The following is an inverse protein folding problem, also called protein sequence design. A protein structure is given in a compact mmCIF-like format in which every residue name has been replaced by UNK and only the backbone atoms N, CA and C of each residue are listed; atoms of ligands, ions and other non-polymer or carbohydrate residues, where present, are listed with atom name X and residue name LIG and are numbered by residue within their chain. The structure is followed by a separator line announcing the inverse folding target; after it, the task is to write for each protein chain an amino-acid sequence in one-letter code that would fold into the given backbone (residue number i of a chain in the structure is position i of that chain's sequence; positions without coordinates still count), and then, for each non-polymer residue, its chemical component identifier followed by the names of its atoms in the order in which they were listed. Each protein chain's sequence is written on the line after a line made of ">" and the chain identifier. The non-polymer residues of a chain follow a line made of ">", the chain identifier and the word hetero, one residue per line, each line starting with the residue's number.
data_IF_138443886140
#
_entry.id   IF_138443886140
#
_cell.length_a   1.000
_cell.length_b   1.000
_cell.length_c   1.000
_cell.angle_alpha   90.00
_cell.angle_beta   90.00
_cell.angle_gamma   90.00
#
_symmetry.space_group_name_H-M   'P 1'
#
loop_
_entity.id
_entity.type
_entity.pdbx_description
1 polymer ?
#
# COMPACT_ATOMS: atom_id res chain seq x y z
N UNK A 1 5.89 2.34 0.55
CA UNK A 1 6.39 1.46 -0.74
C UNK A 1 7.52 0.46 -0.63
N UNK A 2 8.93 0.37 0.16
CA UNK A 2 9.52 -0.03 0.24
C UNK A 2 8.85 -1.40 1.09
N UNK A 3 8.48 -1.13 2.26
CA UNK A 3 7.84 -2.27 3.50
C UNK A 3 7.40 -3.11 2.17
N UNK A 4 6.19 -2.44 1.33
CA UNK A 4 5.42 -3.32 0.47
C UNK A 4 5.89 -4.50 -0.19
N UNK A 5 6.98 -3.91 -0.85
CA UNK A 5 7.91 -4.58 -1.64
C UNK A 5 8.54 -5.55 -0.76
N UNK A 6 9.35 -5.00 0.15
CA UNK A 6 10.00 -6.46 0.99
C UNK A 6 8.95 -7.52 1.38
N UNK A 7 7.71 -7.20 1.89
CA UNK A 7 6.65 -8.05 2.18
C UNK A 7 6.56 -8.68 0.95
N UNK A 8 5.89 -8.35 -0.07
CA UNK A 8 6.11 -9.26 -1.50
C UNK A 8 6.94 -10.13 -1.92
N UNK A 9 8.36 -9.49 -1.72
CA UNK A 9 9.68 -10.61 -2.21
C UNK A 9 10.62 -11.05 -1.61
N UNK A 10 10.06 -10.54 -0.23
CA UNK A 10 10.94 -10.86 0.86
C UNK A 10 12.62 -10.03 1.55
N UNK A 11 13.27 -10.94 1.65
CA UNK A 11 14.90 -9.90 1.80
C UNK A 11 15.37 -9.54 1.01
N UNK A 12 15.39 -10.24 -0.24
CA UNK A 12 15.93 -10.21 -1.35
C UNK A 12 15.52 -8.29 -2.20
N UNK A 13 15.22 -7.76 -1.71
CA UNK A 13 14.52 -6.76 -1.73
C UNK A 13 15.66 -6.07 -1.33
N UNK A 14 16.57 -4.79 -2.65
CA UNK A 14 17.75 -4.13 -1.91
C UNK A 14 17.07 -2.95 -1.24
N UNK A 15 16.58 -2.79 -0.11
CA UNK A 15 15.64 -2.05 0.63
C UNK A 15 16.50 -0.40 0.19
N UNK A 16 17.59 -0.27 0.44
CA UNK A 16 18.08 0.94 0.29
C UNK A 16 18.53 1.71 -1.34
N UNK A 17 18.69 0.47 -2.14
CA UNK A 17 18.97 1.35 -3.53
C UNK A 17 17.23 1.13 -3.85
N UNK A 18 16.01 0.88 -3.56
CA UNK A 18 14.73 1.36 -4.25
C UNK A 18 14.03 2.45 -3.36
N UNK A 19 14.85 2.45 -1.83
CA UNK A 19 14.95 3.98 -1.60
C UNK A 19 15.06 5.19 -2.23
N UNK A 20 16.29 4.99 -2.26
CA UNK A 20 17.08 5.93 -3.67
C UNK A 20 16.75 5.87 -4.61
N UNK A 21 15.88 5.07 -5.28
CA UNK A 21 15.00 5.07 -7.05
C UNK A 21 14.03 6.50 -6.31
N UNK A 22 12.86 5.66 -5.49
CA UNK A 22 11.93 6.25 -5.04
C UNK A 22 12.20 7.67 -4.57
N UNK A 23 13.48 8.06 -3.98
CA UNK A 23 13.68 9.84 -3.60
C UNK A 23 13.68 10.34 -4.90
N UNK A 24 14.45 9.62 -5.67
CA UNK A 24 14.99 10.73 -7.19
C UNK A 24 14.36 10.66 -7.83
N UNK A 25 13.10 9.90 -8.14
CA UNK A 25 12.14 9.41 -8.84
C UNK A 25 11.41 11.02 -8.74
N UNK A 26 10.74 10.89 -7.23
CA UNK A 26 10.07 11.85 -6.35
C UNK A 26 11.11 13.24 -6.62
N UNK A 27 11.65 13.44 -6.69
CA UNK A 27 12.48 14.23 -6.93
C UNK A 27 12.94 15.19 -8.41
N UNK A 28 12.08 14.02 -8.98
CA UNK A 28 11.76 14.89 -10.71
C UNK A 28 10.98 15.78 -10.28
N UNK A 29 9.88 15.84 -9.75
CA UNK A 29 8.41 16.51 -10.38
C UNK A 29 8.30 16.84 -8.96
N UNK A 30 8.64 16.65 -7.47
CA UNK A 30 8.27 17.83 -6.20
C UNK A 30 9.91 18.07 -5.46
N UNK A 31 9.33 18.72 -4.57
CA UNK A 31 10.43 19.33 -3.53
C UNK A 31 10.57 17.79 -2.22
N UNK A 32 11.67 17.31 -1.91
CA UNK A 32 12.02 16.35 -1.42
C UNK A 32 11.63 17.21 0.28
N UNK A 33 12.03 18.44 0.60
CA UNK A 33 11.78 19.10 2.17
C UNK A 33 10.28 19.11 2.18
N UNK A 34 9.21 19.22 1.32
CA UNK A 34 7.87 19.25 1.31
C UNK A 34 7.95 17.44 1.65
N UNK A 35 8.36 16.36 1.00
CA UNK A 35 7.93 15.30 1.43
C UNK A 35 8.54 14.96 2.80
N UNK A 36 9.36 15.75 3.39
CA UNK A 36 9.67 15.12 4.78
C UNK A 36 8.79 16.46 6.06
N UNK A 37 8.37 17.24 5.37
CA UNK A 37 7.95 18.40 6.57
C UNK A 37 6.17 17.84 6.67
N UNK A 38 5.55 17.33 5.06
CA UNK A 38 3.90 17.46 4.93
C UNK A 38 3.98 15.76 5.10
N UNK A 39 4.70 14.90 4.51
CA UNK A 39 4.64 13.14 4.17
C UNK A 39 4.07 13.14 2.73
N UNK A 40 3.59 12.16 2.22
CA UNK A 40 3.75 12.05 0.48
C UNK A 40 1.83 12.06 0.60
N UNK A 41 1.36 12.48 -0.44
CA UNK A 41 0.25 12.84 -0.80
C UNK A 41 -0.49 11.72 -1.83
N UNK A 42 -1.77 11.54 -2.31
CA UNK A 42 -2.25 9.99 -3.03
C UNK A 42 -1.39 10.39 -4.45
N UNK A 43 -1.12 11.47 -4.95
CA UNK A 43 -1.10 11.55 -6.31
C UNK A 43 0.31 11.37 -6.68
N UNK A 44 1.28 11.75 -5.72
CA UNK A 44 2.79 11.56 -5.22
C UNK A 44 3.11 9.97 -5.24
N UNK A 45 1.80 9.29 -4.30
CA UNK A 45 2.75 7.84 -4.22
C UNK A 45 1.82 6.81 -5.42
N UNK A 46 0.63 7.44 -6.48
CA UNK A 46 0.36 6.85 -7.81
C UNK A 46 1.63 7.32 -8.67
N UNK A 47 2.09 8.75 -8.56
CA UNK A 47 3.65 8.35 -9.55
C UNK A 47 4.44 7.87 -9.23
N UNK A 48 5.15 7.38 -7.95
CA UNK A 48 5.86 6.82 -7.87
C UNK A 48 5.94 4.87 -7.67
N UNK A 49 4.37 4.75 -7.78
CA UNK A 49 3.67 2.99 -8.31
C UNK A 49 4.26 3.27 -10.15
N UNK A 50 3.84 4.22 -10.73
CA UNK A 50 3.84 3.78 -12.02
C UNK A 50 4.82 3.88 -12.04
N UNK A 51 6.07 4.95 -12.10
CA UNK A 51 7.64 5.35 -12.64
C UNK A 51 8.42 4.31 -11.92
N UNK A 52 8.03 3.91 -10.82
CA UNK A 52 9.48 2.73 -10.05
C UNK A 52 8.79 1.38 -9.71
N UNK A 53 7.60 1.19 -10.07
CA UNK A 53 7.24 -0.43 -10.05
C UNK A 53 6.80 -0.99 -10.92
N UNK A 54 5.95 -0.09 -11.84
CA UNK A 54 5.05 -0.48 -13.34
C UNK A 54 5.82 -0.40 -14.65
N UNK A 55 6.42 0.78 -14.11
CA UNK A 55 7.52 1.23 -15.67
C UNK A 55 8.81 1.42 -15.70
N UNK A 56 9.18 1.21 -14.20
CA UNK A 56 10.49 1.37 -13.67
C UNK A 56 11.68 -0.04 -13.53
N UNK A 57 12.93 0.12 -13.41
CA UNK A 57 13.86 -0.82 -13.33
C UNK A 57 13.47 -1.76 -12.79
N UNK A 58 12.26 -1.44 -11.66
CA UNK A 58 12.05 -2.62 -10.19
C UNK A 58 11.04 -3.50 -10.95
N UNK A 59 10.12 -3.01 -11.76
CA UNK A 59 9.48 -4.14 -12.65
C UNK A 59 10.34 -5.40 -13.11
N UNK A 60 11.41 -5.31 -13.62
CA UNK A 60 12.29 -6.46 -14.11
C UNK A 60 12.43 -7.32 -12.97
N UNK A 61 12.97 -6.57 -12.15
CA UNK A 61 13.44 -7.07 -10.73
C UNK A 61 12.62 -7.70 -10.19
N UNK A 62 11.62 -7.31 -9.82
CA UNK A 62 10.11 -7.67 -8.73
C UNK A 62 9.03 -6.94 -9.83
N UNK A 63 8.22 -8.18 -10.28
CA UNK A 63 7.01 -8.15 -10.52
C UNK A 63 6.09 -7.82 -9.68
N UNK A 64 5.02 -6.80 -9.92
CA UNK A 64 3.95 -6.16 -8.67
C UNK A 64 3.23 -6.11 -9.96
N UNK A 65 1.71 -6.51 -9.59
CA UNK A 65 0.56 -6.30 -9.79
C UNK A 65 -0.35 -5.51 -8.84
N UNK A 66 -0.90 -3.92 -9.23
CA UNK A 66 -1.49 -3.02 -8.50
C UNK A 66 -2.39 -2.66 -9.16
N UNK A 67 -3.63 -2.35 -8.18
CA UNK A 67 -4.80 -2.62 -8.44
C UNK A 67 -5.36 -1.47 -7.51
N UNK A 68 -6.52 -0.26 -7.90
CA UNK A 68 -6.73 0.74 -7.36
C UNK A 68 -8.14 0.49 -6.81
N UNK A 69 -9.21 -0.69 -6.90
CA UNK A 69 -10.42 -0.65 -6.78
C UNK A 69 -11.81 0.31 -6.46
N UNK A 70 -11.48 1.34 -5.62
CA UNK A 70 -12.18 1.99 -4.95
C UNK A 70 -11.95 3.20 -5.47
N UNK A 71 -10.81 3.38 -6.39
CA UNK A 71 -10.60 4.82 -7.05
C UNK A 71 -11.62 5.68 -8.00
N UNK A 72 -12.78 5.01 -8.52
CA UNK A 72 -13.81 5.72 -9.41
C UNK A 72 -14.90 5.42 -8.70
N UNK A 73 -14.96 4.85 -7.52
CA UNK A 73 -16.62 4.55 -7.03
C UNK A 73 -16.64 5.38 -6.00
N UNK A 74 -18.00 6.42 -6.46
CA UNK A 74 -18.66 7.52 -5.80
C UNK A 74 -19.22 7.35 -4.26
N UNK A 75 -19.95 6.20 -4.24
CA UNK A 75 -20.23 5.42 -2.97
C UNK A 75 -19.88 4.44 -2.45
N UNK A 76 -19.28 4.45 -1.48
CA UNK A 76 -18.67 3.54 -0.64
C UNK A 76 -19.31 2.90 0.64
N UNK A 77 -19.68 2.08 1.18
CA UNK A 77 -19.81 1.88 2.59
C UNK A 77 -18.83 1.17 3.16
N UNK A 78 -18.00 1.52 4.27
CA UNK A 78 -17.19 1.17 5.11
C UNK A 78 -16.59 -0.79 5.11
N UNK A 79 -17.97 -1.33 5.54
CA UNK A 79 -18.25 -2.67 5.31
C UNK A 79 -17.66 -3.66 4.07
N UNK A 80 -18.33 -3.07 3.19
CA UNK A 80 -17.62 -3.71 1.84
C UNK A 80 -16.65 -3.25 1.74
N UNK A 81 -15.72 -1.92 1.78
CA UNK A 81 -14.33 -1.78 1.79
C UNK A 81 -13.62 -2.91 2.43
N UNK A 82 -13.95 -3.14 3.51
CA UNK A 82 -13.18 -3.98 4.55
C UNK A 82 -13.02 -5.74 3.84
N UNK A 83 -14.77 -6.01 3.43
CA UNK A 83 -14.67 -7.57 3.49
C UNK A 83 -13.64 -7.51 2.00
N UNK A 84 -13.58 -6.36 1.01
CA UNK A 84 -13.09 -6.38 -0.51
C UNK A 84 -11.47 -6.13 -0.18
N UNK A 85 -11.20 -6.08 1.07
CA UNK A 85 -9.61 -6.23 1.42
C UNK A 85 -9.47 -7.55 2.13
N UNK A 86 -9.91 -8.17 3.08
CA UNK A 86 -10.42 -9.54 3.42
C UNK A 86 -9.88 -10.57 2.28
N UNK A 87 -11.10 -10.31 1.34
CA UNK A 87 -11.32 -11.29 0.05
C UNK A 87 -10.50 -11.46 -0.15
N UNK A 88 -9.54 -9.90 -1.16
CA UNK A 88 -8.29 -9.92 -1.35
C UNK A 88 -6.97 -10.56 -0.41
N UNK A 89 -6.96 -10.37 0.74
CA UNK A 89 -5.77 -10.60 1.46
C UNK A 89 -5.78 -12.03 1.72
N UNK A 90 -6.72 -13.40 1.66
CA UNK A 90 -7.45 -14.07 1.79
C UNK A 90 -6.46 -15.15 0.66
N UNK A 91 -7.01 -14.73 -0.26
CA UNK A 91 -6.35 -15.36 -1.34
C UNK A 91 -4.63 -15.00 -1.94
N UNK A 92 -3.74 -15.13 -0.83
CA UNK A 92 -2.28 -15.41 -0.54
C UNK A 92 -2.06 -17.03 -0.62
N UNK A 93 -1.06 -17.55 -1.41
CA UNK A 93 -0.97 -18.19 -1.73
C UNK A 93 1.06 -18.25 -1.36
N UNK A 94 1.56 -19.50 -1.50
CA UNK A 94 3.05 -19.83 -0.76
C UNK A 94 3.90 -19.31 -2.80
N UNK A 95 3.07 -19.22 -3.34
CA UNK A 95 3.54 -18.59 -4.82
C UNK A 95 3.19 -17.09 -4.78
N UNK A 96 2.20 -16.37 -4.22
CA UNK A 96 1.43 -15.25 -4.48
C UNK A 96 1.34 -14.50 -3.23
N UNK A 97 2.07 -13.57 -2.57
CA UNK A 97 2.00 -12.51 -1.66
C UNK A 97 1.32 -11.31 -1.90
N UNK A 98 0.36 -11.07 -0.99
CA UNK A 98 -0.34 -9.99 -1.37
C UNK A 98 -0.70 -9.00 0.35
N UNK A 99 -0.84 -7.77 0.01
CA UNK A 99 -0.63 -6.90 0.61
C UNK A 99 -1.30 -5.32 0.58
N UNK A 100 -2.53 -4.53 0.94
CA UNK A 100 -3.02 -3.78 0.91
C UNK A 100 -2.33 -2.72 1.50
N UNK A 101 -1.90 -1.50 0.56
CA UNK A 101 -1.42 -0.07 0.94
C UNK A 101 -2.27 0.56 0.94
N UNK A 102 -2.41 1.23 2.14
CA UNK A 102 -3.27 2.36 2.76
C UNK A 102 -2.89 3.49 2.68
N UNK A 103 -3.58 4.59 2.48
CA UNK A 103 -2.98 6.18 2.82
C UNK A 103 -3.99 6.50 4.19
N UNK A 104 -3.51 7.22 5.13
CA UNK A 104 -4.55 7.75 5.85
C UNK A 104 -4.02 9.48 5.85
N UNK A 105 -4.79 10.17 6.55
CA UNK A 105 -4.47 11.61 6.67
C UNK A 105 -3.07 12.33 7.17
N UNK A 106 -2.51 10.72 7.82
CA UNK A 106 -1.04 11.16 8.73
C UNK A 106 0.13 10.42 8.49
N UNK A 107 -0.41 9.39 7.43
CA UNK A 107 0.60 8.22 7.56
C UNK A 107 -0.03 7.22 6.67
N UNK A 108 1.16 6.32 5.91
CA UNK A 108 0.89 5.27 4.43
C UNK A 108 1.19 4.08 5.34
N UNK A 109 0.15 3.22 5.53
CA UNK A 109 1.11 1.97 6.06
C UNK A 109 0.66 0.62 5.40
N UNK A 110 0.68 -0.27 5.78
CA UNK A 110 0.73 -1.96 4.98
C UNK A 110 -0.89 -3.03 6.02
N UNK A 111 -1.96 -2.95 4.91
CA UNK A 111 -2.66 -3.75 5.88
C UNK A 111 -2.13 -5.49 5.54
N UNK A 112 -1.88 -6.61 5.98
CA UNK A 112 -1.17 -7.73 5.52
C UNK A 112 -2.41 -8.77 6.51
N UNK A 113 -3.66 -8.94 7.31
CA UNK A 113 -4.38 -9.81 7.55
C UNK A 113 -5.23 -8.70 8.15
N UNK A 114 -6.48 -9.26 8.03
CA UNK A 114 -7.67 -8.58 8.79
C UNK A 114 -8.73 -10.44 9.05
N UNK A 115 -8.80 -10.18 10.27
CA UNK A 115 -10.08 -10.67 11.10
C UNK A 115 -11.27 -10.11 11.29
N UNK A 116 -12.04 -11.02 12.19
CA UNK A 116 -12.97 -10.80 12.95
C UNK A 116 -13.23 -9.45 13.69
N UNK A 117 -11.80 -9.09 14.19
CA UNK A 117 -11.84 -8.08 15.48
C UNK A 117 -11.20 -6.92 14.81
N UNK A 118 -10.03 -7.30 13.85
CA UNK A 118 -8.99 -6.52 13.59
C UNK A 118 -7.98 -6.33 12.43
N UNK A 119 -7.72 -5.08 12.49
CA UNK A 119 -6.78 -5.13 11.24
C UNK A 119 -5.10 -5.42 11.57
N UNK A 120 -4.90 -5.61 10.93
CA UNK A 120 -2.88 -5.91 10.73
C UNK A 120 -2.41 -5.54 10.14
N UNK A 121 -1.45 -4.33 10.82
CA UNK A 121 -0.72 -2.97 9.99
C UNK A 121 0.93 -3.65 9.99
N UNK A 122 1.62 -3.05 9.01
CA UNK A 122 2.41 -2.75 9.14
C UNK A 122 3.28 -1.73 8.37
N UNK A 123 4.22 -0.84 9.53
CA UNK A 123 4.82 0.36 9.07
C UNK A 123 5.83 -0.06 9.48
N UNK A 124 6.82 2.17 8.89
CA UNK A 124 7.86 1.85 9.37
C UNK A 124 8.00 1.50 11.32
N UNK A 125 6.99 1.84 12.21
CA UNK A 125 7.13 1.62 13.54
C UNK A 125 7.01 0.15 13.52
N UNK A 126 6.71 -0.58 12.94
CA UNK A 126 6.39 -2.09 12.95
C UNK A 126 5.37 -2.62 12.66
N UNK A 127 5.09 -3.85 13.59
CA UNK A 127 3.56 -4.26 13.19
C UNK A 127 2.90 -3.78 14.20
N UNK A 128 1.64 -3.46 14.07
CA UNK A 128 0.71 -3.03 14.82
C UNK A 128 -0.67 -3.79 14.61
N UNK A 129 -1.69 -3.28 15.24
CA UNK A 129 -2.80 -3.72 14.98
C UNK A 129 -4.15 -2.91 15.39
N UNK A 130 -5.01 -2.55 14.48
CA UNK A 130 -6.77 -1.80 14.91
C UNK A 130 -7.55 -2.30 14.69
N UNK A 131 -8.36 -1.92 15.84
CA UNK A 131 -9.69 -2.72 16.10
C UNK A 131 -10.74 -2.31 14.37
N UNK A 132 -11.09 -3.09 13.73
CA UNK A 132 -11.90 -2.80 12.62
C UNK A 132 -12.76 -2.12 12.95
N UNK A 133 -13.45 -2.22 13.89
CA UNK A 133 -14.47 -0.97 13.87
C UNK A 133 -14.13 0.33 14.24
N UNK A 134 -12.61 0.62 13.90
CA UNK A 134 -12.00 2.02 14.46
C UNK A 134 -11.82 2.78 12.62
N UNK A 135 -12.32 2.08 11.74
CA UNK A 135 -12.26 2.14 10.43
C UNK A 135 -13.03 3.02 9.92
N UNK A 136 -12.99 4.23 9.16
CA UNK A 136 -14.21 4.72 8.72
C UNK A 136 -13.96 5.42 7.31
N UNK A 137 -14.98 5.90 6.69
CA UNK A 137 -14.97 6.74 5.68
C UNK A 137 -14.94 8.21 5.72
N UNK A 138 -15.91 8.71 6.77
CA UNK A 138 -16.27 9.40 7.03
C UNK A 138 -15.24 10.38 7.76
N UNK A 139 -14.79 11.58 7.51
CA UNK A 139 -13.92 12.94 8.68
C UNK A 139 -14.29 13.14 10.02
N UNK A 140 -13.96 12.82 11.04
CA UNK A 140 -14.64 12.84 12.08
C UNK A 140 -14.22 12.34 13.47
N UNK A 141 -13.87 12.74 14.73
CA UNK A 141 -13.66 12.32 15.70
C UNK A 141 -13.24 11.28 15.91
N UNK A 142 -12.28 10.52 16.14
CA UNK A 142 -11.81 8.98 16.70
C UNK A 142 -11.65 8.11 15.72
N UNK A 143 -10.89 7.88 14.75
CA UNK A 143 -10.78 6.70 13.71
C UNK A 143 -9.64 6.50 12.90
N UNK A 144 -9.39 5.42 12.24
CA UNK A 144 -8.78 5.98 10.87
C UNK A 144 -9.04 5.92 9.69
N UNK A 145 -9.44 7.03 9.03
CA UNK A 145 -10.00 7.69 7.72
C UNK A 145 -9.12 6.92 7.00
N UNK A 146 -9.90 6.29 5.77
CA UNK A 146 -9.39 5.48 4.49
C UNK A 146 -9.84 6.46 3.56
N UNK A 147 -9.00 6.73 2.97
CA UNK A 147 -8.94 7.48 1.60
C UNK A 147 -9.02 6.59 0.32
N UNK A 148 -10.27 6.39 -0.24
CA UNK A 148 -10.79 5.67 -1.60
C UNK A 148 -9.60 5.85 -2.36
N UNK A 149 -8.90 6.65 -2.68
CA UNK A 149 -7.93 7.06 -3.50
C UNK A 149 -6.28 6.75 -3.52
N UNK A 150 -6.50 5.94 -1.92
CA UNK A 150 -5.27 5.95 -1.42
C UNK A 150 -5.62 4.40 -0.75
N UNK A 151 -6.06 3.74 -1.74
CA UNK A 151 -6.01 2.17 -0.97
C UNK A 151 -5.48 1.31 -2.39
N UNK A 152 -4.61 0.75 -2.27
CA UNK A 152 -4.05 -0.15 -3.28
C UNK A 152 -3.87 -1.60 -3.17
N UNK A 153 -4.37 -2.44 -3.60
CA UNK A 153 -4.31 -3.88 -3.80
C UNK A 153 -2.89 -4.38 -4.51
N UNK A 154 -1.73 -4.61 -3.82
CA UNK A 154 -0.81 -4.96 -4.17
C UNK A 154 -0.31 -6.60 -4.18
N UNK A 155 0.30 -7.14 -5.37
CA UNK A 155 0.32 -8.91 -5.23
C UNK A 155 1.61 -8.76 -5.98
N UNK A 156 2.49 -10.02 -5.61
CA UNK A 156 3.59 -10.30 -6.35
C UNK A 156 3.05 -11.26 -7.28
N UNK A 157 3.71 -10.82 -8.44
CA UNK A 157 3.33 -11.98 -9.44
C UNK A 157 3.54 -13.50 -8.94
N UNK A 158 2.72 -14.40 -9.39
CA UNK A 158 2.88 -15.92 -8.27
C UNK A 158 4.16 -16.06 -9.95
N UNK A 159 4.75 -16.54 -9.82
CA UNK A 159 5.79 -17.33 -10.78
C UNK A 159 4.78 -18.36 -11.38
N UNK A 160 4.82 -17.79 -12.56
CA UNK A 160 4.19 -19.20 -13.49
C UNK A 160 5.47 -20.28 -13.23
N UNK A 161 5.43 -21.59 -13.28
CA UNK A 161 6.55 -22.71 -13.10
C UNK A 161 6.12 -23.08 -14.77
N UNK A 162 7.16 -22.70 -15.54
CA UNK A 162 7.25 -23.06 -16.55
C UNK A 162 8.49 -24.76 -16.38
#
# INVERSE_FOLDING_TARGET
>A
MVNAMVYLHGPRVRRTQLFYYLLREYAVEWDVIELLEHGMETAEMDHLIHHVLLDGIFQDIYTVDVGKPFAKHKRLRIGMVIDRMQRFLTGHTEQQRRVVLIGTPVHWTLIYHIDDQFMYLFDSLGQNKAYRRSFTLRSGRGGHVLNRKAIYFLSSAGRSEL
#
